data_IF_557913542053
#
_entry.id   IF_557913542053
#
_cell.length_a   1.000
_cell.length_b   1.000
_cell.length_c   1.000
_cell.angle_alpha   90.00
_cell.angle_beta   90.00
_cell.angle_gamma   90.00
#
_symmetry.space_group_name_H-M   'P 1'
#
loop_
_entity.id
_entity.type
_entity.pdbx_description
1 polymer ?
#
# COMPACT_ATOMS: atom_id res chain seq x y z
N UNK A 1 16.86 -21.43 -70.04
CA UNK A 1 15.82 -20.55 -68.94
C UNK A 1 16.92 -20.44 -67.85
N UNK A 2 16.77 -19.39 -67.06
CA UNK A 2 18.18 -19.42 -66.03
C UNK A 2 17.35 -19.72 -64.82
N UNK A 3 18.44 -19.76 -63.79
CA UNK A 3 18.66 -20.08 -62.43
C UNK A 3 17.98 -18.66 -61.58
N UNK A 4 17.17 -19.09 -60.72
CA UNK A 4 16.71 -18.25 -59.79
C UNK A 4 16.58 -18.82 -58.50
N UNK A 5 17.33 -18.27 -57.50
CA UNK A 5 18.08 -18.40 -56.13
C UNK A 5 17.04 -17.43 -55.58
N UNK A 6 15.78 -17.86 -55.31
CA UNK A 6 15.43 -16.80 -53.90
C UNK A 6 15.83 -16.78 -52.74
N UNK A 7 16.90 -15.25 -52.51
CA UNK A 7 16.47 -15.42 -50.63
C UNK A 7 15.41 -14.80 -50.29
N UNK A 8 15.29 -15.65 -49.04
CA UNK A 8 14.18 -15.35 -47.67
C UNK A 8 14.77 -15.34 -46.28
N UNK A 9 15.97 -14.30 -46.16
CA UNK A 9 15.76 -13.80 -44.91
C UNK A 9 15.16 -14.62 -43.66
N UNK A 10 16.46 -14.94 -42.70
CA UNK A 10 16.31 -15.00 -41.29
C UNK A 10 15.94 -14.19 -40.79
N UNK A 11 14.13 -13.98 -40.29
CA UNK A 11 13.57 -13.34 -39.73
C UNK A 11 14.05 -13.91 -38.24
N UNK A 12 14.72 -13.44 -37.99
CA UNK A 12 15.51 -13.23 -36.09
C UNK A 12 14.08 -12.56 -35.58
N UNK A 13 12.97 -13.18 -35.08
CA UNK A 13 12.13 -12.81 -34.64
C UNK A 13 12.71 -12.18 -32.84
N UNK A 14 12.51 -10.65 -33.06
CA UNK A 14 13.09 -9.98 -31.80
C UNK A 14 12.71 -10.49 -30.75
N UNK A 15 13.02 -11.23 -29.46
CA UNK A 15 12.81 -10.98 -28.27
C UNK A 15 12.72 -9.87 -27.76
N UNK A 16 11.66 -9.47 -27.09
CA UNK A 16 11.17 -8.30 -26.33
C UNK A 16 12.41 -8.37 -25.69
N UNK A 17 13.39 -7.10 -25.84
CA UNK A 17 14.23 -7.07 -25.01
C UNK A 17 13.85 -6.68 -23.76
N UNK A 18 14.26 -7.38 -22.71
CA UNK A 18 13.71 -7.35 -21.30
C UNK A 18 14.74 -6.08 -20.92
N UNK A 19 14.01 -5.17 -20.26
CA UNK A 19 14.44 -3.36 -19.59
C UNK A 19 15.24 -4.33 -19.00
N UNK A 20 15.69 -4.85 -17.79
CA UNK A 20 16.62 -5.65 -17.19
C UNK A 20 18.11 -6.06 -17.63
N UNK A 21 17.63 -6.50 -18.86
CA UNK A 21 18.55 -6.85 -19.70
C UNK A 21 19.80 -5.66 -20.19
N UNK A 22 19.24 -4.54 -20.76
CA UNK A 22 19.30 -3.06 -20.99
C UNK A 22 20.07 -2.72 -20.12
N UNK A 23 19.48 -2.92 -18.89
CA UNK A 23 20.40 -1.83 -17.44
C UNK A 23 21.61 -2.32 -17.50
N UNK A 24 21.79 -3.68 -17.28
CA UNK A 24 22.53 -5.34 -17.01
C UNK A 24 24.15 -4.46 -18.39
N UNK A 25 23.02 -4.82 -19.39
CA UNK A 25 24.78 -4.44 -20.30
C UNK A 25 25.04 -3.23 -20.24
N UNK A 26 24.51 -2.06 -20.15
CA UNK A 26 24.82 -0.75 -19.83
C UNK A 26 25.61 -0.64 -18.54
N UNK A 27 25.15 -1.27 -17.84
CA UNK A 27 26.13 -1.54 -16.25
C UNK A 27 27.20 -1.69 -16.63
N UNK A 28 27.73 -2.92 -17.62
CA UNK A 28 28.93 -3.53 -17.84
C UNK A 28 29.10 -2.76 -18.59
N UNK A 29 29.37 -1.36 -19.12
CA UNK A 29 29.48 -0.55 -20.28
C UNK A 29 30.39 0.36 -19.81
N UNK A 30 30.42 0.80 -18.28
CA UNK A 30 31.00 1.45 -17.52
C UNK A 30 29.50 2.82 -17.80
N UNK A 31 28.67 2.77 -18.30
CA UNK A 31 27.87 4.01 -18.32
C UNK A 31 26.94 3.91 -17.31
N UNK A 32 27.21 3.00 -16.31
CA UNK A 32 26.61 3.29 -14.80
C UNK A 32 25.81 4.81 -14.15
N UNK A 33 27.71 5.37 -13.97
CA UNK A 33 26.79 7.13 -13.86
C UNK A 33 26.28 7.83 -13.88
N UNK A 34 25.92 7.63 -15.84
CA UNK A 34 24.91 8.39 -16.66
C UNK A 34 23.32 7.41 -16.23
N UNK A 35 23.47 6.19 -16.30
CA UNK A 35 22.25 5.45 -15.75
C UNK A 35 21.75 5.69 -14.21
N UNK A 36 22.78 6.13 -13.24
CA UNK A 36 22.18 6.09 -12.26
C UNK A 36 21.59 7.76 -12.09
N UNK A 37 22.47 8.74 -12.71
CA UNK A 37 22.04 10.08 -12.90
C UNK A 37 20.85 10.13 -13.81
N UNK A 38 20.75 9.78 -14.70
CA UNK A 38 19.03 9.03 -15.32
C UNK A 38 18.07 8.83 -14.60
N UNK A 39 18.27 7.61 -13.49
CA UNK A 39 17.32 7.09 -12.68
C UNK A 39 17.08 8.26 -11.69
N UNK A 40 18.03 8.54 -10.89
CA UNK A 40 17.61 9.77 -10.31
C UNK A 40 16.86 10.81 -10.65
N UNK A 41 17.14 11.48 -11.85
CA UNK A 41 16.47 12.56 -12.51
C UNK A 41 15.37 11.91 -12.78
N UNK A 42 15.13 10.30 -13.02
CA UNK A 42 13.95 10.24 -13.61
C UNK A 42 12.82 9.87 -12.40
N UNK A 43 13.53 9.76 -10.69
CA UNK A 43 12.66 9.33 -9.58
C UNK A 43 11.90 10.69 -8.81
N UNK A 44 13.22 11.94 -9.48
CA UNK A 44 13.33 13.29 -9.05
C UNK A 44 11.94 14.01 -9.93
N UNK A 45 12.00 13.98 -11.16
CA UNK A 45 10.85 13.99 -12.42
C UNK A 45 9.81 13.56 -11.72
N UNK A 46 9.65 11.88 -11.66
CA UNK A 46 8.49 11.49 -11.11
C UNK A 46 7.93 12.27 -9.58
N UNK A 47 8.64 12.59 -8.71
CA UNK A 47 8.24 13.64 -7.70
C UNK A 47 7.34 14.76 -7.87
N UNK A 48 7.96 15.13 -9.52
CA UNK A 48 7.85 16.62 -10.04
C UNK A 48 6.27 16.29 -11.01
N UNK A 49 6.16 15.10 -11.10
CA UNK A 49 4.92 14.75 -12.31
C UNK A 49 3.99 14.14 -11.27
N UNK A 50 3.44 14.41 -10.47
CA UNK A 50 2.43 14.26 -9.63
C UNK A 50 2.43 12.64 -9.73
N UNK A 51 2.88 11.44 -9.56
CA UNK A 51 2.94 10.35 -9.32
C UNK A 51 2.63 10.42 -8.09
N UNK A 52 1.21 9.74 -7.81
CA UNK A 52 0.18 8.98 -6.11
C UNK A 52 2.04 8.64 -5.46
N UNK A 53 2.38 9.46 -4.64
CA UNK A 53 3.88 8.55 -3.59
C UNK A 53 2.93 7.87 -2.67
N UNK A 54 3.09 6.79 -2.69
CA UNK A 54 2.81 5.67 -1.95
C UNK A 54 2.65 6.47 -0.55
N UNK A 55 1.81 6.53 -0.24
CA UNK A 55 1.78 6.90 1.63
C UNK A 55 2.18 6.13 2.57
N UNK A 56 3.43 6.11 2.83
CA UNK A 56 3.44 4.87 4.43
C UNK A 56 2.88 4.62 4.85
N UNK A 57 2.28 3.20 5.07
CA UNK A 57 0.75 2.78 5.64
C UNK A 57 1.95 0.96 6.39
N UNK A 58 1.02 0.74 7.28
CA UNK A 58 1.21 -0.75 7.53
C UNK A 58 0.90 -1.73 7.10
N UNK A 59 -0.52 -1.80 6.14
CA UNK A 59 -1.88 -2.55 6.18
C UNK A 59 -2.47 -2.02 4.64
N UNK A 60 -1.81 -2.91 3.74
CA UNK A 60 -3.10 -2.72 2.85
C UNK A 60 -4.00 -3.54 2.67
N UNK A 61 -5.66 -2.88 2.61
CA UNK A 61 -6.85 -3.39 2.96
C UNK A 61 -7.45 -3.08 1.57
N UNK A 62 -7.28 -2.13 0.66
CA UNK A 62 -7.90 -1.74 -0.12
C UNK A 62 -8.23 -2.73 -1.37
N UNK A 63 -7.39 -4.12 -1.29
CA UNK A 63 -7.75 -5.37 -2.46
C UNK A 63 -8.01 -4.59 -3.78
N UNK A 64 -6.55 -3.17 -4.38
CA UNK A 64 -6.80 -3.55 -5.20
C UNK A 64 -7.93 -1.96 -5.82
N UNK A 65 -8.88 -1.49 -4.85
CA UNK A 65 -9.76 -0.21 -4.96
C UNK A 65 -9.04 0.76 -5.66
N UNK A 66 -9.90 1.22 -6.96
CA UNK A 66 -9.39 2.70 -7.53
C UNK A 66 -9.63 4.16 -6.86
N UNK A 67 -10.65 3.77 -5.47
CA UNK A 67 -10.80 5.01 -4.73
C UNK A 67 -10.06 4.15 -3.11
N UNK A 68 -8.77 4.63 -2.83
CA UNK A 68 -7.99 4.16 -1.46
C UNK A 68 -7.76 5.38 -0.81
N UNK A 69 -8.33 4.91 0.43
CA UNK A 69 -7.89 6.03 1.83
C UNK A 69 -7.28 5.56 2.90
N UNK A 70 -6.65 6.63 3.37
CA UNK A 70 -5.90 5.98 4.32
C UNK A 70 -6.42 6.63 5.20
N UNK A 71 -6.21 5.53 6.70
CA UNK A 71 -6.76 5.36 8.17
C UNK A 71 -6.08 5.31 8.89
N UNK A 72 -5.91 6.38 10.37
CA UNK A 72 -4.76 5.84 11.41
C UNK A 72 -5.43 5.75 12.55
N UNK A 73 -5.36 4.56 13.09
CA UNK A 73 -5.67 3.82 14.47
C UNK A 73 -4.59 4.01 15.26
N UNK A 74 -4.92 4.98 16.39
CA UNK A 74 -4.40 5.63 17.48
C UNK A 74 -4.55 4.50 18.41
N UNK A 75 -3.84 3.95 19.36
CA UNK A 75 -4.10 3.75 20.51
C UNK A 75 -3.11 4.50 21.78
N UNK A 76 -3.54 5.38 22.55
CA UNK A 76 -3.06 6.32 23.08
C UNK A 76 -1.76 6.82 22.74
N UNK A 77 -0.75 7.62 23.20
CA UNK A 77 0.31 8.88 22.78
C UNK A 77 1.71 8.01 21.98
N UNK A 78 1.20 6.92 21.90
CA UNK A 78 2.73 6.25 21.11
C UNK A 78 2.11 4.63 20.52
N UNK A 79 1.15 5.06 19.83
CA UNK A 79 0.63 3.56 18.73
C UNK A 79 -0.37 4.37 17.58
N UNK A 80 0.64 4.16 16.78
CA UNK A 80 -0.23 4.58 15.34
C UNK A 80 0.17 3.27 14.51
N UNK A 81 -1.34 2.92 13.88
CA UNK A 81 -1.12 2.12 12.53
C UNK A 81 -2.07 2.75 11.71
N UNK A 82 -1.44 3.16 10.38
CA UNK A 82 -2.01 3.62 9.38
C UNK A 82 -2.35 2.88 8.20
N UNK A 83 -3.40 2.30 7.69
CA UNK A 83 -4.41 1.40 7.27
C UNK A 83 -4.13 2.12 5.58
N UNK A 84 -4.31 1.21 4.09
CA UNK A 84 -4.64 1.27 3.15
C UNK A 84 -6.04 0.92 2.84
N UNK A 85 -7.07 1.44 2.87
CA UNK A 85 -8.76 0.99 2.78
C UNK A 85 -9.00 1.29 1.51
N UNK A 86 -10.23 0.62 1.40
CA UNK A 86 -10.94 0.80 0.19
C UNK A 86 -12.38 1.54 0.60
N UNK A 87 -14.01 1.64 0.01
CA UNK A 87 -15.14 2.22 0.61
C UNK A 87 -15.70 0.97 1.32
N UNK A 88 -15.38 -0.07 0.10
CA UNK A 88 -16.47 -1.20 0.86
C UNK A 88 -14.82 -2.36 1.49
N UNK A 89 -13.98 -1.71 1.96
CA UNK A 89 -13.86 -2.28 3.28
C UNK A 89 -14.24 -2.78 4.79
N UNK A 90 -14.26 -4.10 4.64
CA UNK A 90 -15.18 -4.56 6.14
C UNK A 90 -13.93 -3.82 6.91
N UNK A 91 -14.71 -3.12 8.19
CA UNK A 91 -13.76 -2.53 9.01
C UNK A 91 -12.83 -3.28 10.26
N UNK A 92 -14.01 -4.66 10.21
CA UNK A 92 -13.71 -5.62 11.38
C UNK A 92 -12.54 -6.08 10.85
N UNK A 93 -12.17 -5.93 9.51
CA UNK A 93 -10.84 -6.57 9.14
C UNK A 93 -9.47 -5.76 9.92
N UNK A 94 -9.93 -4.83 9.49
CA UNK A 94 -8.74 -3.88 10.01
C UNK A 94 -8.41 -3.80 11.43
N UNK A 95 -9.71 -3.98 12.45
CA UNK A 95 -9.73 -4.05 13.46
C UNK A 95 -8.85 -5.60 14.10
N UNK A 96 -9.21 -6.45 13.09
CA UNK A 96 -9.11 -7.75 13.53
C UNK A 96 -7.25 -7.76 13.75
N UNK A 97 -6.81 -6.95 12.69
CA UNK A 97 -5.21 -6.41 12.30
C UNK A 97 -4.54 -5.83 13.85
N UNK A 98 -5.13 -4.81 13.97
CA UNK A 98 -4.47 -3.70 15.49
C UNK A 98 -4.92 -4.72 16.50
N UNK A 99 -5.84 -5.80 16.77
CA UNK A 99 -5.66 -6.72 17.66
C UNK A 99 -4.92 -7.63 18.14
N UNK A 100 -4.48 -8.19 16.35
CA UNK A 100 -2.98 -8.96 16.26
C UNK A 100 -1.40 -7.73 16.86
N UNK A 101 -2.00 -7.68 15.83
CA UNK A 101 -0.15 -6.45 15.80
C UNK A 101 -0.23 -5.77 17.38
N UNK A 102 -1.57 -5.14 17.94
CA UNK A 102 -1.03 -4.54 19.19
C UNK A 102 -0.94 -5.63 20.82
N UNK A 103 -0.75 -7.06 20.04
CA UNK A 103 -0.57 -8.34 20.73
C UNK A 103 0.47 -8.36 21.39
N UNK A 104 1.65 -8.08 20.35
CA UNK A 104 2.99 -8.42 20.65
C UNK A 104 3.46 -7.19 22.36
N UNK A 105 3.10 -5.72 22.15
CA UNK A 105 3.83 -5.25 22.48
C UNK A 105 3.65 -5.56 24.45
N UNK A 106 2.43 -5.52 24.53
CA UNK A 106 1.24 -5.80 26.15
C UNK A 106 1.74 -7.01 26.68
N UNK A 107 2.17 -8.19 26.29
CA UNK A 107 2.64 -9.56 26.70
C UNK A 107 1.36 -10.13 27.27
N UNK A 108 0.30 -9.61 26.14
CA UNK A 108 -1.22 -10.53 26.50
C UNK A 108 -2.00 -10.32 25.25
N UNK A 109 -3.18 -10.95 24.92
CA UNK A 109 -4.60 -11.19 23.70
C UNK A 109 -5.15 -9.98 24.17
N UNK A 110 -5.40 -8.70 23.74
CA UNK A 110 -6.35 -7.71 23.26
C UNK A 110 -7.52 -8.78 22.73
N UNK A 111 -8.63 -8.76 23.70
CA UNK A 111 -9.98 -9.34 23.10
C UNK A 111 -10.53 -8.16 22.14
N UNK A 112 -11.76 -8.42 21.46
CA UNK A 112 -12.69 -7.73 20.48
C UNK A 112 -12.80 -6.62 22.07
N UNK A 113 -13.59 -6.95 23.32
CA UNK A 113 -14.12 -6.25 23.92
C UNK A 113 -13.19 -5.69 24.60
N UNK A 114 -12.05 -5.75 24.68
CA UNK A 114 -11.26 -5.34 25.91
C UNK A 114 -10.62 -3.70 24.51
N UNK A 115 -10.77 -3.46 23.60
CA UNK A 115 -10.36 -2.59 22.84
C UNK A 115 -12.28 -1.52 22.33
N UNK A 116 -12.00 -0.48 22.19
CA UNK A 116 -12.91 1.01 21.95
C UNK A 116 -12.36 1.41 20.97
N UNK A 117 -13.22 1.09 19.36
CA UNK A 117 -12.64 2.37 18.40
C UNK A 117 -13.86 3.24 18.25
N UNK A 118 -13.14 4.71 18.22
CA UNK A 118 -14.06 5.80 17.71
C UNK A 118 -13.76 6.45 16.55
N UNK A 119 -14.83 6.92 15.79
CA UNK A 119 -14.45 7.66 14.82
C UNK A 119 -14.28 9.06 15.17
N UNK A 120 -13.96 10.16 14.41
CA UNK A 120 -13.54 11.22 14.72
C UNK A 120 -15.43 12.61 15.50
N UNK A 121 -16.12 12.20 14.72
CA UNK A 121 -17.55 12.30 15.20
C UNK A 121 -18.07 11.50 16.67
N UNK A 122 -16.98 10.76 17.60
CA UNK A 122 -17.12 10.33 18.65
C UNK A 122 -18.41 9.11 18.18
N UNK A 123 -18.95 8.41 17.11
CA UNK A 123 -19.09 7.60 16.63
C UNK A 123 -18.21 5.98 17.34
N UNK A 124 -18.85 5.36 17.85
CA UNK A 124 -18.07 3.96 18.04
C UNK A 124 -18.53 3.16 17.16
N UNK A 125 -17.59 2.47 16.54
CA UNK A 125 -17.31 1.43 15.77
C UNK A 125 -17.47 0.07 16.39
N UNK A 126 -19.25 -0.74 16.14
CA UNK A 126 -19.03 -1.90 16.50
C UNK A 126 -18.04 -3.34 16.05
N UNK A 127 -17.33 -3.64 16.51
CA UNK A 127 -17.07 -4.86 16.27
C UNK A 127 -18.17 -5.93 15.37
N UNK A 128 -18.67 -5.97 16.36
CA UNK A 128 -19.59 -7.59 16.25
C UNK A 128 -20.76 -7.05 15.10
N UNK A 129 -20.80 -5.74 14.54
CA UNK A 129 -21.39 -5.16 13.37
C UNK A 129 -20.69 -5.20 12.21
N UNK A 130 -20.41 -6.10 11.46
CA UNK A 130 -19.54 -5.54 9.86
C UNK A 130 -19.87 -4.70 9.22
N UNK A 131 -19.29 -3.50 9.55
CA UNK A 131 -20.15 -2.25 8.52
C UNK A 131 -18.72 -1.70 7.40
N UNK A 132 -19.06 -1.21 6.60
CA UNK A 132 -18.02 -1.01 5.61
C UNK A 132 -17.84 0.40 6.22
N UNK A 133 -16.15 1.03 5.26
CA UNK A 133 -15.77 2.58 5.65
C UNK A 133 -16.78 3.36 5.45
N UNK A 134 -17.17 3.16 3.93
CA UNK A 134 -18.61 3.77 3.46
C UNK A 134 -19.31 3.96 4.45
N UNK A 135 -19.98 2.93 5.14
CA UNK A 135 -21.49 2.79 5.79
C UNK A 135 -20.91 3.50 7.26
N UNK A 136 -19.44 3.66 7.74
CA UNK A 136 -19.57 4.14 8.85
C UNK A 136 -18.92 5.56 8.19
N UNK A 137 -18.79 6.32 7.08
CA UNK A 137 -18.49 7.66 6.84
C UNK A 137 -17.19 8.10 7.06
N UNK A 138 -16.31 6.92 6.80
CA UNK A 138 -14.81 7.53 6.77
C UNK A 138 -14.25 7.56 5.66
N UNK A 139 -13.86 9.20 5.84
CA UNK A 139 -12.99 9.62 5.12
C UNK A 139 -11.54 9.40 5.26
N UNK A 140 -10.95 9.95 4.07
CA UNK A 140 -9.45 9.87 3.46
C UNK A 140 -8.40 10.88 4.74
N UNK A 141 -7.54 10.01 5.25
CA UNK A 141 -7.13 10.56 6.52
C UNK A 141 -7.64 10.64 8.27
N UNK A 142 -9.03 10.28 8.16
CA UNK A 142 -9.53 9.68 9.55
C UNK A 142 -8.46 9.28 10.67
N UNK A 143 -8.61 9.77 11.55
CA UNK A 143 -7.67 9.32 12.83
C UNK A 143 -9.14 8.69 13.49
N UNK A 144 -8.67 7.29 13.87
CA UNK A 144 -9.70 6.42 14.65
C UNK A 144 -9.01 6.25 15.81
N UNK A 145 -9.61 6.62 17.38
CA UNK A 145 -8.95 6.38 18.70
C UNK A 145 -9.21 5.22 18.89
N UNK A 146 -8.56 4.49 19.44
CA UNK A 146 -8.73 2.95 20.38
C UNK A 146 -8.44 3.53 21.73
N UNK A 147 -9.54 3.18 22.55
CA UNK A 147 -9.05 2.62 23.88
C UNK A 147 -9.25 1.64 24.80
N UNK A 148 -8.64 1.16 25.51
CA UNK A 148 -8.45 0.20 26.54
C UNK A 148 -9.78 0.22 27.32
N UNK A 149 -10.43 -0.70 27.98
CA UNK A 149 -11.61 -0.61 28.93
C UNK A 149 -10.66 -0.77 30.43
N UNK A 150 -9.26 -0.81 30.17
CA UNK A 150 -8.80 -0.47 31.69
C UNK A 150 -8.05 0.53 31.79
N UNK A 151 -8.53 1.79 30.64
CA UNK A 151 -8.03 2.82 30.73
C UNK A 151 -9.43 4.38 30.16
N UNK A 152 -10.33 3.60 30.07
CA UNK A 152 -11.81 4.63 30.02
C UNK A 152 -12.59 4.14 31.84
N UNK A 153 -12.07 4.94 32.36
CA UNK A 153 -12.50 5.45 33.73
C UNK A 153 -14.25 5.15 33.96
#
# INVERSE_FOLDING_TARGET
>A
MAVLSAPSSRSRSNSPTDPLAIIQAALANGQGPQLIELLATQLKANQFIGQPIAIPHDFDLSHGSQEAMYVTFRHGPRKELVFKIGPDTIMKHAIDWCLETWRNDWGGRFMAWDLFFYLPDNMRIDYYKPLTARQLGIENHDLIDVFSASHGG
#
